data_IF_319740504424
#
_entry.id   IF_319740504424
#
_cell.length_a   1.000
_cell.length_b   1.000
_cell.length_c   1.000
_cell.angle_alpha   90.00
_cell.angle_beta   90.00
_cell.angle_gamma   90.00
#
_symmetry.space_group_name_H-M   'P 1'
#
loop_
_entity.id
_entity.type
_entity.pdbx_description
1 polymer ?
#
# COMPACT_ATOMS: atom_id res chain seq x y z
N UNK A 1 -13.39 5.26 14.64
CA UNK A 1 -12.07 6.00 13.98
C UNK A 1 -12.09 5.74 12.73
N UNK A 2 -12.31 6.06 11.45
CA UNK A 2 -11.76 5.52 10.11
C UNK A 2 -10.67 5.76 9.46
N UNK A 3 -9.73 4.78 9.22
CA UNK A 3 -8.50 4.56 9.00
C UNK A 3 -8.56 4.76 7.01
N UNK A 4 -8.12 6.10 6.89
CA UNK A 4 -8.46 6.61 5.40
C UNK A 4 -7.32 5.98 4.19
N UNK A 5 -6.20 5.24 4.99
CA UNK A 5 -5.01 4.37 3.99
C UNK A 5 -4.75 3.65 4.91
N UNK A 6 -4.77 2.23 4.61
CA UNK A 6 -3.94 1.19 5.28
C UNK A 6 -3.94 0.14 4.11
N UNK A 7 -3.05 -1.01 4.63
CA UNK A 7 -2.75 -1.94 3.04
C UNK A 7 -3.23 -3.40 4.22
N UNK A 8 -3.74 -4.05 2.40
CA UNK A 8 -3.52 -5.65 3.14
C UNK A 8 -2.91 -6.20 4.71
N UNK A 9 -3.14 -6.83 5.47
CA UNK A 9 -2.54 -7.41 6.53
C UNK A 9 -2.62 -8.96 6.57
N UNK A 10 -1.95 -9.70 7.35
CA UNK A 10 -1.98 -11.29 7.69
C UNK A 10 -3.55 -11.88 8.03
N UNK A 11 -4.10 -12.50 7.09
CA UNK A 11 -5.60 -13.34 7.45
C UNK A 11 -5.19 -14.57 8.25
N UNK A 12 -3.74 -15.18 8.33
CA UNK A 12 -3.83 -15.61 9.10
C UNK A 12 -2.24 -15.38 10.27
N UNK A 13 -2.49 -16.17 11.29
CA UNK A 13 -1.66 -15.70 12.67
C UNK A 13 -0.34 -16.44 11.98
N UNK A 14 1.31 -15.81 12.85
CA UNK A 14 2.09 -16.67 12.65
C UNK A 14 3.18 -16.55 13.71
N UNK A 15 4.86 -16.88 13.67
CA UNK A 15 5.49 -16.45 14.26
C UNK A 15 5.81 -15.11 14.75
N UNK A 16 5.87 -14.34 15.72
CA UNK A 16 5.93 -12.87 15.76
C UNK A 16 7.20 -12.42 16.28
N UNK A 17 8.52 -11.85 15.80
CA UNK A 17 9.38 -11.20 16.19
C UNK A 17 9.39 -10.14 16.69
N UNK A 18 9.38 -9.47 17.77
CA UNK A 18 9.43 -7.69 18.02
C UNK A 18 10.47 -7.06 17.27
N UNK A 19 11.81 -8.11 16.88
CA UNK A 19 12.37 -7.22 16.07
C UNK A 19 12.87 -7.07 14.81
N UNK A 20 11.76 -7.58 14.38
CA UNK A 20 11.21 -7.08 12.83
C UNK A 20 10.09 -6.54 12.60
N UNK A 21 9.67 -5.87 13.23
CA UNK A 21 8.84 -4.62 13.29
C UNK A 21 9.75 -3.18 12.77
N UNK A 22 8.72 -3.01 11.45
CA UNK A 22 9.31 -1.75 11.01
C UNK A 22 8.27 -1.01 9.87
N UNK A 23 9.35 0.10 9.74
CA UNK A 23 8.43 1.42 8.59
C UNK A 23 8.78 0.85 7.44
N UNK A 24 10.01 0.57 7.11
CA UNK A 24 10.51 0.04 6.46
C UNK A 24 9.77 -0.66 5.67
N UNK A 25 9.14 -0.58 4.11
CA UNK A 25 8.30 -1.27 3.26
C UNK A 25 9.34 -2.21 2.42
N UNK A 26 10.37 -1.80 2.24
CA UNK A 26 10.93 -2.19 0.96
C UNK A 26 11.14 -3.45 0.96
N UNK A 27 11.59 -4.24 -0.50
CA UNK A 27 11.23 -5.72 -0.55
C UNK A 27 12.54 -6.14 -1.36
N UNK A 28 13.93 -5.10 -1.59
CA UNK A 28 14.85 -5.16 -2.30
C UNK A 28 15.64 -6.30 -1.95
N UNK A 29 16.80 -7.06 -2.68
CA UNK A 29 17.56 -7.59 -1.53
C UNK A 29 18.46 -7.20 -0.49
N UNK A 30 18.68 -7.39 0.60
CA UNK A 30 19.46 -6.89 1.59
C UNK A 30 18.27 -6.33 2.45
N UNK A 31 17.02 -5.82 2.01
CA UNK A 31 15.69 -5.25 2.96
C UNK A 31 16.21 -5.77 4.41
N UNK A 32 16.03 -6.94 4.45
CA UNK A 32 15.68 -7.65 5.93
C UNK A 32 16.91 -7.25 6.83
N UNK A 33 18.25 -7.76 6.27
CA UNK A 33 19.47 -7.14 6.77
C UNK A 33 19.30 -6.11 7.51
N UNK A 34 19.45 -4.78 6.50
CA UNK A 34 18.73 -3.69 6.94
C UNK A 34 18.20 -3.41 7.88
N UNK A 35 16.85 -3.93 7.76
CA UNK A 35 16.07 -3.55 8.70
C UNK A 35 16.42 -4.65 10.57
N UNK A 36 16.90 -5.87 10.20
CA UNK A 36 18.19 -6.15 11.65
C UNK A 36 19.47 -4.69 11.86
N UNK A 37 20.05 -4.37 11.25
CA UNK A 37 20.67 -3.46 11.37
C UNK A 37 20.58 -2.24 12.39
N UNK A 38 18.96 -1.40 11.68
CA UNK A 38 18.57 -0.54 11.96
C UNK A 38 17.92 -0.59 13.32
N UNK A 39 17.33 -1.77 13.57
CA UNK A 39 16.79 -2.65 14.97
C UNK A 39 17.83 -2.95 16.16
N UNK A 40 17.23 -3.03 17.00
CA UNK A 40 16.00 -3.14 17.96
C UNK A 40 15.80 -2.03 18.73
N UNK A 41 16.85 -0.43 18.25
CA UNK A 41 16.69 0.59 19.19
C UNK A 41 15.81 1.66 18.89
N UNK A 42 14.92 1.16 17.60
CA UNK A 42 13.73 2.04 16.85
C UNK A 42 12.98 2.38 17.88
N UNK A 43 12.23 3.55 18.40
CA UNK A 43 11.57 3.71 19.22
C UNK A 43 9.84 3.47 18.85
N UNK A 44 9.86 3.27 17.46
CA UNK A 44 8.75 3.03 17.12
C UNK A 44 8.54 1.34 17.82
N UNK A 45 9.45 0.69 17.52
CA UNK A 45 9.53 -0.74 17.75
C UNK A 45 9.39 -0.94 19.14
N UNK A 46 9.91 -0.09 20.12
CA UNK A 46 10.05 -0.46 21.20
C UNK A 46 8.58 0.28 22.26
N UNK A 47 7.95 1.37 21.58
CA UNK A 47 7.03 1.33 21.49
C UNK A 47 5.60 0.51 21.42
N UNK A 48 5.86 -0.02 20.44
CA UNK A 48 5.00 -1.18 19.92
C UNK A 48 4.88 -2.24 20.62
N UNK A 49 6.22 -2.57 21.23
CA UNK A 49 6.68 -3.87 22.05
C UNK A 49 5.78 -3.77 22.96
N UNK A 50 5.81 -2.45 24.12
CA UNK A 50 5.94 -1.69 25.59
C UNK A 50 4.19 -1.71 25.10
N UNK A 51 3.45 -1.69 24.25
CA UNK A 51 2.24 -0.91 24.23
C UNK A 51 1.41 -2.21 24.16
N UNK A 52 1.73 -3.67 23.30
CA UNK A 52 1.00 -4.74 23.14
C UNK A 52 1.38 -5.90 24.12
N UNK A 53 2.79 -5.79 24.93
CA UNK A 53 2.98 -6.18 26.05
C UNK A 53 2.14 -5.92 27.33
N UNK A 54 1.58 -4.47 27.39
CA UNK A 54 0.42 -4.39 28.50
C UNK A 54 -0.62 -4.15 28.42
N UNK A 55 -0.68 -4.38 27.01
CA UNK A 55 -2.59 -4.74 26.68
C UNK A 55 -2.68 -6.53 26.67
N UNK A 56 -1.56 -7.28 26.54
CA UNK A 56 -1.95 -8.85 26.74
C UNK A 56 -1.54 -8.84 28.14
N UNK A 57 -0.60 -7.83 29.26
CA UNK A 57 -0.79 -8.26 30.33
C UNK A 57 0.69 -9.34 30.92
N UNK A 58 1.58 -8.96 30.12
CA UNK A 58 2.78 -9.75 29.71
C UNK A 58 3.80 -8.62 30.18
N UNK A 59 4.87 -9.17 30.50
CA UNK A 59 6.66 -8.20 30.19
C UNK A 59 6.66 -8.27 29.09
N UNK A 60 7.36 -7.24 28.48
CA UNK A 60 8.27 -7.01 26.99
C UNK A 60 8.77 -7.89 26.72
N UNK A 61 9.64 -8.74 27.34
CA UNK A 61 10.51 -10.16 26.80
C UNK A 61 9.61 -11.23 27.06
N UNK A 62 8.83 -11.21 27.63
CA UNK A 62 7.72 -11.83 27.70
C UNK A 62 6.69 -12.13 26.14
N UNK A 63 6.41 -11.33 25.16
CA UNK A 63 5.25 -10.99 24.35
C UNK A 63 5.34 -11.65 23.25
N UNK A 64 6.54 -12.36 22.52
CA UNK A 64 6.13 -12.92 21.46
C UNK A 64 5.61 -14.21 22.23
N UNK A 65 5.74 -15.23 23.26
CA UNK A 65 5.03 -16.11 24.13
C UNK A 65 3.90 -15.97 23.97
N UNK A 66 3.15 -14.81 24.64
CA UNK A 66 1.81 -14.18 25.07
C UNK A 66 1.06 -14.06 23.86
N UNK A 67 1.92 -13.15 22.81
CA UNK A 67 1.15 -13.42 21.60
C UNK A 67 0.54 -14.51 21.21
N UNK A 68 1.61 -15.75 20.37
CA UNK A 68 1.56 -16.72 20.09
C UNK A 68 0.11 -17.83 20.94
N UNK A 69 -0.09 -17.60 22.30
CA UNK A 69 -1.23 -17.92 23.21
C UNK A 69 -2.41 -16.90 22.55
N UNK A 70 -2.45 -15.62 22.42
CA UNK A 70 -3.66 -14.98 22.11
C UNK A 70 -4.42 -14.85 20.73
N UNK A 71 -3.38 -15.34 19.95
CA UNK A 71 -3.17 -15.44 18.45
C UNK A 71 -3.76 -16.80 18.35
N UNK A 72 -3.91 -17.92 18.74
CA UNK A 72 -4.36 -19.34 18.29
C UNK A 72 -5.38 -19.37 18.03
N UNK A 73 -6.83 -17.48 18.26
CA UNK A 73 -8.13 -17.69 17.42
C UNK A 73 -7.36 -15.95 16.96
N UNK A 74 -6.80 -16.60 15.36
CA UNK A 74 -6.44 -15.19 14.73
C UNK A 74 -7.48 -13.84 14.49
N UNK A 75 -8.53 -14.47 13.86
CA UNK A 75 -9.86 -13.38 13.29
C UNK A 75 -10.38 -12.59 15.11
N UNK A 76 -10.26 -13.64 16.64
CA UNK A 76 -10.89 -12.98 17.41
C UNK A 76 -9.48 -12.36 18.25
N UNK A 77 -8.57 -12.39 17.67
CA UNK A 77 -7.44 -11.89 18.02
C UNK A 77 -6.90 -10.66 17.56
N UNK A 78 -7.27 -10.02 15.97
CA UNK A 78 -6.73 -8.85 14.78
C UNK A 78 -8.64 -8.48 15.55
N UNK A 79 -9.70 -8.46 15.35
CA UNK A 79 -10.42 -7.91 15.69
C UNK A 79 -10.34 -7.17 16.85
N UNK A 80 -9.87 -8.03 18.10
CA UNK A 80 -10.08 -7.05 19.13
C UNK A 80 -8.90 -6.04 18.92
N UNK A 81 -7.90 -6.37 18.46
CA UNK A 81 -6.84 -5.39 17.74
C UNK A 81 -7.25 -4.11 17.56
N UNK A 82 -8.63 -4.25 16.41
CA UNK A 82 -8.51 -2.90 15.82
C UNK A 82 -9.87 -2.10 16.82
N UNK A 83 -10.29 -3.23 17.29
CA UNK A 83 -11.36 -2.82 18.11
C UNK A 83 -10.86 -1.71 19.22
N UNK A 84 -9.70 -2.34 19.70
CA UNK A 84 -9.19 -1.20 21.07
C UNK A 84 -8.51 -0.34 20.29
N UNK A 85 -8.26 -0.25 19.65
CA UNK A 85 -7.64 1.44 18.48
C UNK A 85 -8.75 1.78 18.13
N UNK A 86 -10.06 1.87 18.39
CA UNK A 86 -11.38 2.17 17.90
C UNK A 86 -11.62 2.55 16.74
N UNK A 87 -10.98 1.49 15.50
CA UNK A 87 -10.79 1.79 14.13
C UNK A 87 -11.87 0.89 13.92
N UNK A 88 -13.37 1.57 12.66
CA UNK A 88 -15.15 0.75 12.73
C UNK A 88 -14.77 0.56 11.33
N UNK A 89 -13.81 1.80 10.50
CA UNK A 89 -13.60 1.53 8.58
C UNK A 89 -12.41 1.74 8.13
N UNK A 90 -11.78 0.83 7.06
CA UNK A 90 -10.25 1.15 6.67
C UNK A 90 -10.63 1.03 5.16
N UNK A 91 -10.32 2.49 4.62
CA UNK A 91 -9.81 2.28 3.72
C UNK A 91 -8.76 1.46 3.07
N UNK A 92 -8.75 0.83 2.02
CA UNK A 92 -7.77 -0.29 2.21
C UNK A 92 -6.96 -0.19 0.65
N UNK A 93 -6.18 0.22 0.35
CA UNK A 93 -5.14 0.18 -0.66
C UNK A 93 -4.19 -1.24 -1.19
N UNK A 94 -5.33 -2.13 -1.97
CA UNK A 94 -5.17 -3.40 -1.72
C UNK A 94 -3.95 -3.53 -3.13
N UNK A 95 -3.77 -2.68 -4.00
CA UNK A 95 -2.22 -2.56 -4.77
C UNK A 95 -1.37 -2.91 -4.55
N UNK A 96 -1.00 -3.22 -3.47
CA UNK A 96 0.38 -3.13 -2.94
C UNK A 96 0.88 -4.77 -2.29
N UNK A 97 -0.24 -5.44 -2.68
CA UNK A 97 0.14 -7.03 -2.21
C UNK A 97 -0.90 -7.74 -3.28
N UNK A 98 -0.24 -8.42 -4.57
CA UNK A 98 -0.85 -9.33 -5.59
C UNK A 98 -2.25 -9.88 -5.13
N UNK A 99 -3.27 -10.22 -5.08
CA UNK A 99 -4.49 -11.13 -4.91
C UNK A 99 -5.12 -10.73 -3.79
N UNK A 100 -4.66 -9.18 -3.09
CA UNK A 100 -5.35 -8.80 -2.06
C UNK A 100 -7.20 -8.65 -2.43
N UNK A 101 -7.06 -8.31 -3.31
CA UNK A 101 -8.33 -7.92 -3.95
C UNK A 101 -9.32 -8.77 -4.12
N UNK A 102 -9.12 -9.77 -4.14
CA UNK A 102 -9.81 -11.48 -4.16
C UNK A 102 -10.39 -11.55 -2.52
N UNK A 103 -9.57 -11.01 -1.90
CA UNK A 103 -9.63 -11.31 -0.62
C UNK A 103 -10.41 -10.23 0.57
N UNK A 104 -11.21 -9.31 0.26
CA UNK A 104 -11.30 -8.25 0.90
C UNK A 104 -12.37 -8.80 2.42
N UNK A 105 -13.20 -9.93 1.71
CA UNK A 105 -14.62 -10.13 2.63
C UNK A 105 -13.34 -11.00 4.25
N UNK A 106 -12.36 -11.42 3.75
CA UNK A 106 -11.28 -12.17 4.68
C UNK A 106 -10.81 -11.00 5.41
N UNK A 107 -10.43 -9.83 4.96
CA UNK A 107 -10.22 -8.14 5.78
C UNK A 107 -11.55 -7.54 6.47
N UNK A 108 -12.19 -7.67 6.19
CA UNK A 108 -13.27 -7.50 6.88
C UNK A 108 -14.04 -8.08 8.12
N UNK A 109 -13.88 -9.55 7.91
CA UNK A 109 -14.08 -10.64 8.92
C UNK A 109 -12.77 -10.72 9.97
N UNK A 110 -11.58 -10.71 9.49
CA UNK A 110 -10.53 -10.73 10.53
C UNK A 110 -10.31 -9.26 10.95
N UNK A 111 -10.67 -8.08 10.74
CA UNK A 111 -10.69 -6.37 11.69
C UNK A 111 -11.70 -6.65 12.56
N UNK A 112 -13.09 -7.21 11.66
CA UNK A 112 -14.25 -6.80 12.16
C UNK A 112 -14.68 -5.23 11.81
N UNK A 113 -14.11 -5.06 10.72
CA UNK A 113 -14.22 -3.38 10.37
C UNK A 113 -14.76 -3.48 8.98
N UNK A 114 -15.45 -2.36 8.74
CA UNK A 114 -15.62 -2.11 6.91
C UNK A 114 -14.99 -1.99 6.38
N UNK A 115 -14.41 -2.84 5.15
CA UNK A 115 -13.35 -2.48 4.21
C UNK A 115 -13.77 -1.75 2.58
N UNK A 116 -13.07 -0.61 2.42
CA UNK A 116 -13.42 0.09 1.43
C UNK A 116 -12.18 0.29 0.53
N UNK A 117 -12.42 -0.84 -0.74
CA UNK A 117 -11.30 -0.68 -1.75
C UNK A 117 -10.92 0.62 -2.22
N UNK A 118 -9.25 0.81 -2.41
CA UNK A 118 -8.65 2.01 -2.97
C UNK A 118 -7.69 1.56 -4.07
N UNK A 119 -8.21 1.57 -5.33
CA UNK A 119 -7.31 1.17 -6.42
C UNK A 119 -5.96 2.08 -6.81
N UNK A 120 -4.75 1.44 -6.40
CA UNK A 120 -3.40 2.01 -6.50
C UNK A 120 -2.98 1.75 -7.96
N UNK A 121 -2.22 2.28 -8.93
CA UNK A 121 -2.62 2.70 -10.47
C UNK A 121 -0.78 2.25 -10.94
N UNK A 122 0.03 2.52 -10.22
CA UNK A 122 1.34 2.17 -10.38
C UNK A 122 1.67 1.01 -10.58
N UNK A 123 0.89 -0.10 -9.89
CA UNK A 123 1.48 -1.26 -10.41
C UNK A 123 1.10 -1.93 -11.84
N UNK A 124 0.05 -1.23 -12.61
CA UNK A 124 -0.31 -1.79 -13.54
C UNK A 124 0.34 -0.86 -14.37
N UNK A 125 0.81 0.41 -14.33
CA UNK A 125 1.69 1.35 -15.00
C UNK A 125 3.11 0.55 -15.59
N UNK A 126 3.43 -0.04 -14.05
CA UNK A 126 5.57 -0.68 -13.78
C UNK A 126 5.20 -1.97 -14.83
N UNK A 127 4.05 -2.57 -14.43
CA UNK A 127 3.89 -3.82 -15.63
C UNK A 127 3.67 -3.53 -16.74
N UNK A 128 3.00 -2.80 -17.54
CA UNK A 128 2.70 -2.27 -18.87
C UNK A 128 4.07 -1.41 -19.33
N UNK A 129 4.86 -0.55 -18.67
CA UNK A 129 6.26 -0.08 -19.27
C UNK A 129 7.04 -1.39 -18.68
N UNK A 130 7.02 -2.37 -18.22
CA UNK A 130 7.38 -3.62 -18.31
C UNK A 130 7.70 -4.20 -19.84
N UNK A 131 6.39 -4.26 -19.91
CA UNK A 131 5.89 -5.43 -21.35
C UNK A 131 6.10 -4.30 -22.55
N UNK A 132 6.33 -3.38 -22.27
CA UNK A 132 7.39 -2.78 -23.35
C UNK A 132 5.85 -2.05 -24.46
N UNK A 133 4.93 -1.73 -23.16
CA UNK A 133 3.90 -1.01 -24.03
C UNK A 133 3.68 0.66 -24.26
N UNK A 134 3.17 1.12 -25.57
CA UNK A 134 2.98 2.09 -25.74
C UNK A 134 2.71 3.43 -24.33
N UNK A 135 2.76 4.84 -24.42
CA UNK A 135 2.21 5.09 -23.47
C UNK A 135 1.09 5.85 -24.08
N UNK A 136 0.54 5.49 -25.02
CA UNK A 136 -1.25 5.40 -24.87
C UNK A 136 -1.76 4.14 -24.65
N UNK A 137 -0.97 3.68 -24.94
CA UNK A 137 -1.42 2.03 -24.13
C UNK A 137 -1.61 1.80 -22.60
N UNK A 138 -0.44 2.50 -22.17
CA UNK A 138 -0.50 2.72 -20.85
C UNK A 138 -1.71 3.62 -19.98
N UNK A 139 -1.67 4.97 -20.53
CA UNK A 139 -2.99 5.73 -20.46
C UNK A 139 -4.34 4.88 -20.65
N UNK A 140 -4.60 4.75 -21.54
CA UNK A 140 -6.08 4.40 -21.83
C UNK A 140 -6.78 3.30 -21.15
N UNK A 141 -5.52 2.43 -20.77
CA UNK A 141 -5.72 0.84 -19.96
C UNK A 141 -5.95 1.13 -18.32
N UNK A 142 -5.07 2.83 -17.72
CA UNK A 142 -5.03 2.58 -16.19
C UNK A 142 -6.58 3.57 -16.25
N UNK A 143 -6.63 4.53 -17.35
CA UNK A 143 -8.11 5.36 -17.23
C UNK A 143 -9.37 4.31 -17.43
N UNK A 144 -8.82 3.54 -17.96
CA UNK A 144 -10.33 2.57 -18.39
C UNK A 144 -10.21 1.48 -16.92
N UNK A 145 -9.64 0.97 -16.35
CA UNK A 145 -9.25 0.24 -15.14
C UNK A 145 -10.02 1.61 -13.99
N UNK A 146 -9.55 2.67 -14.03
CA UNK A 146 -10.00 3.45 -12.86
C UNK A 146 -11.75 3.92 -13.18
N UNK A 147 -12.67 3.63 -13.87
CA UNK A 147 -13.81 3.65 -14.48
C UNK A 147 -14.07 2.44 -13.75
N UNK A 148 -13.81 0.98 -13.96
CA UNK A 148 -14.33 -0.15 -13.80
C UNK A 148 -14.46 -0.19 -12.00
N UNK A 149 -12.95 -0.30 -11.86
CA UNK A 149 -12.58 -0.31 -9.82
C UNK A 149 -13.48 0.87 -9.38
N UNK A 150 -14.18 1.78 -9.96
CA UNK A 150 -14.99 2.72 -9.24
C UNK A 150 -16.40 2.18 -9.83
N UNK A 151 -16.77 1.67 -10.64
CA UNK A 151 -18.38 0.83 -11.19
C UNK A 151 -18.04 -0.55 -9.96
N UNK A 152 -16.55 -0.73 -9.87
CA UNK A 152 -16.97 -2.25 -9.07
C UNK A 152 -16.57 -2.28 -7.23
N UNK A 153 -17.07 -0.55 -6.85
CA UNK A 153 -17.52 -0.06 -5.42
C UNK A 153 -15.47 0.60 -4.81
N UNK A 154 -14.71 0.69 -5.67
CA UNK A 154 -13.56 1.25 -4.82
C UNK A 154 -14.11 2.96 -4.69
N UNK A 155 -13.45 3.26 -3.44
CA UNK A 155 -13.99 4.63 -2.90
C UNK A 155 -12.85 5.44 -3.33
N UNK A 156 -11.87 5.30 -4.35
CA UNK A 156 -10.49 6.20 -4.04
C UNK A 156 -9.64 5.59 -5.09
N UNK A 157 -8.74 6.29 -5.41
CA UNK A 157 -7.34 5.89 -5.79
C UNK A 157 -6.50 6.68 -5.35
N UNK A 158 -5.17 5.60 -5.57
CA UNK A 158 -3.78 6.20 -5.19
C UNK A 158 -3.13 5.93 -6.00
N UNK A 159 -1.55 7.09 -6.12
CA UNK A 159 -0.11 7.09 -6.69
C UNK A 159 0.89 6.90 -5.49
N UNK A 160 1.77 5.94 -5.72
CA UNK A 160 3.16 6.01 -5.42
C UNK A 160 4.17 6.72 -6.10
N UNK A 161 3.86 7.59 -7.06
CA UNK A 161 4.57 8.55 -7.88
C UNK A 161 5.70 9.17 -7.28
N UNK A 162 5.74 9.32 -6.15
CA UNK A 162 7.21 9.88 -5.61
C UNK A 162 8.26 8.85 -5.04
N UNK A 163 7.62 7.52 -5.44
CA UNK A 163 8.85 5.98 -5.22
C UNK A 163 9.29 5.91 -6.57
N UNK A 164 8.75 6.74 -7.43
CA UNK A 164 8.87 6.16 -9.00
C UNK A 164 10.00 6.93 -9.57
N UNK A 165 9.02 8.32 -10.16
CA UNK A 165 9.54 9.90 -10.95
C UNK A 165 10.00 10.80 -10.28
N UNK A 166 9.07 11.00 -8.75
CA UNK A 166 9.23 12.14 -8.12
C UNK A 166 7.79 12.99 -8.22
N UNK A 167 7.60 14.02 -6.93
CA UNK A 167 6.40 14.63 -7.60
C UNK A 167 6.73 16.08 -8.32
N UNK A 168 8.04 16.19 -9.02
CA UNK A 168 8.39 17.48 -9.36
C UNK A 168 7.82 16.93 -11.19
N UNK A 169 6.17 17.14 -11.24
CA UNK A 169 5.15 16.54 -11.73
C UNK A 169 5.40 17.48 -13.09
N UNK A 170 5.22 17.17 -14.41
CA UNK A 170 5.30 18.43 -15.86
C UNK A 170 3.66 18.20 -16.12
N UNK A 171 3.02 19.22 -16.14
CA UNK A 171 1.64 19.33 -16.24
C UNK A 171 1.38 19.23 -17.67
N UNK A 172 2.67 20.09 -18.40
CA UNK A 172 2.64 19.84 -20.06
C UNK A 172 2.91 18.97 -21.05
N UNK A 173 3.09 17.91 -20.32
CA UNK A 173 3.85 16.69 -21.32
C UNK A 173 2.97 16.26 -22.34
N UNK A 174 3.26 16.19 -23.54
CA UNK A 174 2.36 15.86 -24.82
C UNK A 174 2.28 14.33 -24.72
N UNK A 175 1.84 13.59 -25.49
CA UNK A 175 1.99 11.96 -25.73
C UNK A 175 3.06 11.73 -26.24
N UNK A 176 4.00 12.78 -27.72
CA UNK A 176 5.54 12.14 -27.77
C UNK A 176 6.39 12.03 -27.01
N UNK A 177 6.40 13.42 -25.77
CA UNK A 177 7.31 13.11 -24.50
C UNK A 177 7.14 12.18 -23.84
N UNK A 178 5.75 11.22 -23.60
CA UNK A 178 5.34 10.38 -22.94
C UNK A 178 5.94 9.30 -23.76
N UNK A 179 5.93 8.91 -25.09
CA UNK A 179 6.24 7.75 -25.71
C UNK A 179 7.82 8.01 -25.64
N UNK A 180 8.44 8.89 -25.72
CA UNK A 180 10.03 9.31 -26.15
C UNK A 180 10.37 8.83 -24.40
N UNK A 181 9.79 9.35 -23.98
CA UNK A 181 10.44 8.80 -22.56
C UNK A 181 10.59 7.15 -21.80
N UNK A 182 9.86 6.25 -22.41
CA UNK A 182 10.03 4.60 -22.49
C UNK A 182 11.03 4.23 -22.70
N UNK A 183 12.03 5.12 -23.89
CA UNK A 183 13.14 3.89 -24.74
C UNK A 183 14.28 4.05 -23.81
N UNK A 184 14.12 3.82 -22.34
CA UNK A 184 15.49 3.57 -21.76
C UNK A 184 15.65 2.29 -21.04
N UNK A 185 16.49 1.81 -21.05
CA UNK A 185 17.11 0.37 -20.22
C UNK A 185 17.21 0.35 -19.07
N UNK A 186 16.91 1.19 -17.75
CA UNK A 186 16.93 1.14 -16.63
C UNK A 186 15.81 0.47 -16.04
N UNK A 187 16.29 0.72 -14.53
CA UNK A 187 15.05 -0.17 -13.68
C UNK A 187 13.57 0.61 -13.89
N UNK A 188 12.81 -0.38 -14.35
CA UNK A 188 11.02 -0.01 -14.54
C UNK A 188 10.59 1.14 -14.06
N UNK A 189 10.63 0.79 -12.15
CA UNK A 189 10.57 1.73 -11.06
C UNK A 189 10.83 3.37 -11.33
N UNK A 190 12.04 3.57 -12.31
CA UNK A 190 12.62 5.10 -12.90
C UNK A 190 12.93 5.18 -13.94
N UNK A 191 12.27 4.40 -14.99
CA UNK A 191 11.96 4.73 -16.40
C UNK A 191 10.11 5.35 -16.64
N UNK A 192 9.73 6.14 -17.89
CA UNK A 192 8.99 6.76 -18.17
C UNK A 192 8.25 8.09 -17.13
N UNK A 193 9.51 8.80 -16.62
CA UNK A 193 9.29 9.88 -16.33
C UNK A 193 7.62 10.93 -16.78
N UNK A 194 7.61 11.26 -18.03
CA UNK A 194 7.05 11.84 -19.11
C UNK A 194 5.99 10.94 -19.05
N UNK A 195 6.04 9.86 -19.77
CA UNK A 195 4.50 9.15 -19.42
C UNK A 195 3.81 8.70 -18.33
N UNK A 196 4.51 8.73 -17.44
CA UNK A 196 3.87 8.68 -15.79
C UNK A 196 3.14 10.00 -15.28
N UNK A 197 3.93 11.33 -15.48
CA UNK A 197 3.56 12.80 -15.86
C UNK A 197 2.20 12.89 -16.08
N UNK A 198 2.21 12.44 -17.61
CA UNK A 198 1.00 12.22 -18.18
C UNK A 198 -0.24 11.39 -17.47
N UNK A 199 0.18 10.43 -17.43
CA UNK A 199 -0.82 8.92 -16.80
C UNK A 199 -1.22 10.08 -15.57
N UNK A 200 -0.52 10.38 -14.47
CA UNK A 200 -0.90 11.08 -13.26
C UNK A 200 -2.01 12.17 -13.51
N UNK A 201 -1.70 13.17 -14.31
CA UNK A 201 -2.04 14.66 -14.56
C UNK A 201 -3.54 13.48 -15.22
N UNK A 202 -3.70 12.69 -15.97
CA UNK A 202 -4.97 12.51 -16.53
C UNK A 202 -6.13 11.61 -15.74
N UNK A 203 -5.28 10.82 -14.73
CA UNK A 203 -5.87 9.82 -13.87
C UNK A 203 -6.43 10.67 -12.47
N UNK A 204 -6.02 11.93 -12.74
CA UNK A 204 -6.55 13.32 -11.31
C UNK A 204 -7.99 13.90 -11.98
N UNK A 205 -7.71 13.73 -13.52
CA UNK A 205 -9.10 14.15 -14.56
C UNK A 205 -10.36 12.98 -14.12
N UNK A 206 -9.99 12.28 -14.43
CA UNK A 206 -10.91 10.75 -14.19
C UNK A 206 -11.32 10.60 -12.63
N UNK A 207 -10.67 10.81 -11.91
CA UNK A 207 -11.15 11.12 -10.17
C UNK A 207 -11.96 11.95 -9.80
N UNK A 208 -11.91 13.32 -10.89
CA UNK A 208 -12.60 14.78 -9.90
C UNK A 208 -13.64 14.29 -10.89
N UNK A 209 -14.06 13.98 -12.11
CA UNK A 209 -15.29 13.59 -12.78
C UNK A 209 -16.13 12.51 -12.57
N UNK A 210 -15.43 11.11 -11.53
CA UNK A 210 -16.15 9.99 -11.00
C UNK A 210 -16.58 11.07 -9.47
N UNK A 211 -16.23 12.03 -9.01
CA UNK A 211 -16.05 12.61 -7.72
C UNK A 211 -15.38 11.55 -6.42
N UNK A 212 -14.12 10.93 -6.75
CA UNK A 212 -13.66 10.15 -6.13
C UNK A 212 -12.29 10.92 -5.56
N UNK A 213 -11.73 10.88 -4.36
CA UNK A 213 -10.43 11.06 -3.73
C UNK A 213 -9.57 10.50 -4.57
N UNK A 214 -8.23 11.07 -4.53
CA UNK A 214 -6.94 10.70 -5.12
C UNK A 214 -5.70 10.29 -3.99
N UNK A 215 -5.60 9.57 -3.52
CA UNK A 215 -4.39 10.07 -2.67
C UNK A 215 -2.85 9.74 -3.12
N UNK A 216 -2.18 10.83 -2.53
CA UNK A 216 -0.82 10.58 -3.36
C UNK A 216 0.06 10.58 -2.72
N UNK A 217 0.65 9.54 -2.59
CA UNK A 217 2.50 9.09 -1.12
C UNK A 217 3.34 10.39 -1.89
N UNK A 218 3.26 10.75 -0.68
CA UNK A 218 4.58 12.29 -0.30
C UNK A 218 5.39 11.91 1.07
N UNK A 219 6.74 12.61 1.08
CA UNK A 219 7.57 12.36 1.79
C UNK A 219 8.21 11.40 2.41
N UNK A 220 8.04 10.19 3.38
CA UNK A 220 8.59 9.94 3.70
C UNK A 220 8.97 8.02 2.93
N UNK A 221 10.54 7.68 2.88
CA UNK A 221 10.39 6.34 1.90
C UNK A 221 11.72 5.87 0.76
#
# INVERSE_FOLDING_TARGET
MIDHHAHPFALQGGTFDPSTLTLDVERDPGAEDRRRQQGPSRLAQELLTVRLAQRLGCEPEELATARAEASRDWTAYASALFRDAGITAILMDLGIAPGAEANVDGYAEASGCAIHPIMRIDPMVDGLISSGASAKEILDAVLTSMQEAAGAGAVGFKTILAYRTGLSVDPFVTLEQAEASLAGDGAVRRRGKSCRDLVFRRALGVAADLGLPFQIHTGFG
#
